data_IF_688175979931
#
_entry.id   IF_688175979931
#
_cell.length_a   1.000
_cell.length_b   1.000
_cell.length_c   1.000
_cell.angle_alpha   90.00
_cell.angle_beta   90.00
_cell.angle_gamma   90.00
#
_symmetry.space_group_name_H-M   'P 1'
#
loop_
_entity.id
_entity.type
_entity.pdbx_description
1 polymer ?
#
# COMPACT_ATOMS: atom_id res chain seq x y z
N UNK A 1 7.29 29.18 -49.31
CA UNK A 1 9.27 29.05 -49.16
C UNK A 1 9.16 27.66 -47.97
N UNK A 2 9.17 26.52 -48.02
CA UNK A 2 9.57 26.00 -46.79
C UNK A 2 10.55 26.00 -45.89
N UNK A 3 10.43 26.25 -44.74
CA UNK A 3 11.52 26.58 -43.88
C UNK A 3 12.13 25.38 -43.32
N UNK A 4 12.91 25.02 -44.07
CA UNK A 4 13.54 23.70 -43.53
C UNK A 4 14.41 23.12 -42.35
N UNK A 5 14.23 24.02 -41.65
CA UNK A 5 15.33 23.99 -40.22
C UNK A 5 13.99 24.26 -39.36
N UNK A 6 12.81 24.13 -39.26
CA UNK A 6 11.74 24.50 -38.14
C UNK A 6 10.49 23.33 -38.10
N UNK A 7 10.20 23.12 -36.96
CA UNK A 7 8.99 22.21 -36.91
C UNK A 7 7.74 23.10 -36.77
N UNK A 8 6.85 22.50 -36.98
CA UNK A 8 5.20 22.75 -36.27
C UNK A 8 5.30 21.59 -35.51
N UNK A 9 3.79 22.46 -34.57
CA UNK A 9 3.31 22.13 -33.35
C UNK A 9 3.48 20.46 -33.66
N UNK A 10 2.79 19.97 -34.58
CA UNK A 10 2.76 18.34 -34.75
C UNK A 10 3.61 17.84 -35.28
N UNK A 11 4.82 18.55 -36.05
CA UNK A 11 5.95 17.20 -36.37
C UNK A 11 6.91 17.57 -35.15
N UNK A 12 6.71 18.43 -34.01
CA UNK A 12 7.94 18.79 -32.84
C UNK A 12 7.35 17.61 -31.71
N UNK A 13 5.91 17.53 -31.66
CA UNK A 13 4.58 16.51 -31.06
C UNK A 13 5.57 15.08 -30.97
N UNK A 14 5.30 14.89 -32.73
CA UNK A 14 5.63 13.53 -33.05
C UNK A 14 7.38 13.03 -32.92
N UNK A 15 8.06 13.85 -33.25
CA UNK A 15 9.40 13.89 -32.49
C UNK A 15 9.61 13.42 -31.11
N UNK A 16 8.98 14.25 -30.14
CA UNK A 16 8.58 13.46 -29.12
C UNK A 16 7.64 12.84 -28.51
N UNK A 17 7.28 12.07 -29.07
CA UNK A 17 6.05 11.09 -28.85
C UNK A 17 5.20 11.65 -27.91
N UNK A 18 4.75 12.33 -28.20
CA UNK A 18 4.06 13.42 -27.23
C UNK A 18 2.44 13.92 -28.19
N UNK A 19 1.18 14.40 -27.26
CA UNK A 19 0.04 14.99 -27.68
C UNK A 19 0.69 16.36 -28.58
N UNK A 20 0.14 16.68 -29.46
CA UNK A 20 0.24 18.25 -30.09
C UNK A 20 -0.08 19.52 -28.24
N UNK A 21 -1.15 18.74 -27.57
CA UNK A 21 -1.92 19.40 -26.43
C UNK A 21 -0.36 19.54 -25.72
N UNK A 22 0.18 18.66 -25.36
CA UNK A 22 0.98 18.74 -24.53
C UNK A 22 2.15 19.71 -24.84
N UNK A 23 2.68 19.76 -26.14
CA UNK A 23 3.36 21.34 -26.79
C UNK A 23 3.13 22.71 -26.30
N UNK A 24 1.68 22.41 -26.67
CA UNK A 24 0.82 24.01 -26.36
C UNK A 24 0.60 23.80 -24.82
N UNK A 25 0.92 23.11 -23.70
CA UNK A 25 0.74 23.06 -22.23
C UNK A 25 2.20 23.83 -21.86
N UNK A 26 3.05 23.11 -23.08
CA UNK A 26 4.23 23.44 -22.38
C UNK A 26 4.39 24.83 -22.84
N UNK A 27 4.06 25.39 -23.90
CA UNK A 27 4.49 26.65 -23.85
C UNK A 27 3.60 27.64 -23.52
N UNK A 28 2.02 27.31 -22.53
CA UNK A 28 1.45 27.82 -22.07
C UNK A 28 2.38 28.30 -21.03
N UNK A 29 2.86 26.95 -20.62
CA UNK A 29 3.35 27.40 -19.11
C UNK A 29 5.00 27.96 -18.78
N UNK A 30 5.43 28.20 -19.84
CA UNK A 30 6.33 29.12 -20.16
C UNK A 30 7.79 28.32 -19.86
N UNK A 31 7.45 26.66 -20.83
CA UNK A 31 8.82 25.98 -19.98
C UNK A 31 9.25 25.87 -21.85
N UNK A 32 8.52 25.43 -22.62
CA UNK A 32 8.86 25.38 -24.41
C UNK A 32 8.11 26.42 -25.01
N UNK A 33 8.79 27.61 -25.22
CA UNK A 33 8.38 28.75 -26.28
C UNK A 33 8.51 28.65 -27.85
N UNK A 34 7.65 27.98 -28.46
CA UNK A 34 7.49 28.67 -29.97
C UNK A 34 9.10 29.86 -30.13
N UNK A 35 10.13 29.84 -31.49
CA UNK A 35 10.78 30.46 -32.06
C UNK A 35 10.25 32.04 -32.60
N UNK A 36 9.09 31.40 -32.77
CA UNK A 36 7.90 32.32 -33.53
C UNK A 36 6.46 31.93 -33.95
N UNK A 37 5.57 32.84 -34.20
CA UNK A 37 4.41 32.62 -34.28
C UNK A 37 4.15 33.71 -35.73
N UNK A 38 3.41 32.65 -36.66
CA UNK A 38 3.58 32.80 -38.03
C UNK A 38 2.04 34.05 -37.82
N UNK A 39 1.70 34.79 -38.89
CA UNK A 39 0.78 35.87 -39.21
C UNK A 39 -0.51 34.60 -39.02
N UNK A 40 -0.60 33.46 -39.56
CA UNK A 40 -1.94 32.62 -39.12
C UNK A 40 -2.43 31.94 -38.04
N UNK A 41 -1.46 32.14 -37.02
CA UNK A 41 -1.15 31.86 -35.50
C UNK A 41 -0.69 30.19 -35.57
N UNK A 42 -0.37 29.92 -36.81
CA UNK A 42 0.81 28.62 -36.22
C UNK A 42 2.19 28.94 -35.47
N UNK A 43 2.38 27.80 -34.70
CA UNK A 43 3.83 27.98 -34.09
C UNK A 43 4.76 27.39 -34.80
N UNK A 44 6.24 27.62 -34.77
CA UNK A 44 7.25 27.14 -35.24
C UNK A 44 8.42 27.20 -34.05
N UNK A 45 9.01 25.62 -34.20
CA UNK A 45 10.15 25.81 -33.47
C UNK A 45 11.44 25.37 -33.84
N UNK A 46 12.58 25.81 -33.84
CA UNK A 46 13.79 25.31 -34.47
C UNK A 46 14.42 24.13 -33.99
N UNK A 47 14.92 23.23 -34.00
CA UNK A 47 16.34 22.41 -33.75
C UNK A 47 16.37 22.38 -32.05
N UNK A 48 17.11 23.37 -31.61
CA UNK A 48 17.04 24.05 -30.28
C UNK A 48 16.04 23.69 -28.85
N UNK A 49 14.81 24.24 -29.64
CA UNK A 49 13.81 23.69 -28.83
C UNK A 49 12.99 22.18 -29.07
N UNK A 50 13.89 21.83 -29.78
CA UNK A 50 13.96 19.90 -29.87
C UNK A 50 14.53 19.58 -28.71
N UNK A 51 16.26 19.86 -28.49
CA UNK A 51 16.61 19.66 -27.51
C UNK A 51 16.00 19.68 -26.71
N UNK A 52 15.23 20.93 -25.82
CA UNK A 52 15.06 21.59 -24.79
C UNK A 52 13.68 20.66 -24.57
N UNK A 53 13.07 20.49 -25.39
CA UNK A 53 11.75 19.13 -25.71
C UNK A 53 12.56 17.99 -24.63
N UNK A 54 13.67 17.24 -25.50
CA UNK A 54 13.70 16.13 -24.81
C UNK A 54 14.51 16.29 -23.38
N UNK A 55 14.59 17.18 -22.92
CA UNK A 55 15.51 17.73 -21.60
C UNK A 55 14.09 17.56 -20.82
N UNK A 56 13.43 18.27 -21.47
CA UNK A 56 11.89 18.20 -20.50
C UNK A 56 11.22 16.93 -20.13
N UNK A 57 11.29 16.10 -21.59
CA UNK A 57 10.81 14.84 -21.89
C UNK A 57 11.21 13.73 -20.50
N UNK A 58 12.62 13.86 -20.56
CA UNK A 58 13.51 13.20 -19.34
C UNK A 58 13.09 13.08 -18.25
N UNK A 59 13.30 14.42 -17.61
CA UNK A 59 13.09 14.48 -16.51
C UNK A 59 11.73 14.91 -16.17
N UNK A 60 10.25 14.86 -16.80
CA UNK A 60 9.28 14.18 -16.61
C UNK A 60 8.94 12.75 -16.14
N UNK A 61 9.64 11.73 -17.10
CA UNK A 61 9.71 9.89 -16.58
C UNK A 61 10.13 10.31 -15.20
N UNK A 62 11.56 10.94 -14.73
CA UNK A 62 12.36 11.01 -13.87
C UNK A 62 10.82 11.62 -12.67
N UNK A 63 10.16 11.66 -12.87
CA UNK A 63 9.18 12.10 -12.04
C UNK A 63 9.18 13.42 -11.51
N UNK A 64 9.83 14.64 -12.07
CA UNK A 64 10.47 15.93 -11.86
C UNK A 64 8.25 17.09 -12.29
N UNK A 65 8.28 17.39 -11.73
CA UNK A 65 7.10 18.88 -12.04
C UNK A 65 7.28 19.67 -13.16
N UNK A 66 6.20 19.94 -13.72
CA UNK A 66 7.04 20.96 -14.45
C UNK A 66 7.31 22.41 -13.90
N UNK A 67 7.04 22.84 -13.24
CA UNK A 67 7.62 24.18 -12.28
C UNK A 67 9.50 23.71 -11.79
N UNK A 68 9.18 22.49 -10.94
CA UNK A 68 11.12 21.74 -11.07
C UNK A 68 11.70 22.25 -12.25
N UNK A 69 11.48 21.79 -13.41
CA UNK A 69 12.02 21.54 -15.10
C UNK A 69 11.96 23.12 -15.13
N UNK A 70 11.32 24.09 -15.00
CA UNK A 70 10.96 25.16 -15.49
C UNK A 70 12.08 26.38 -14.43
N UNK A 71 12.16 25.68 -12.95
CA UNK A 71 13.43 26.40 -12.18
C UNK A 71 14.54 25.65 -12.53
N UNK A 72 15.11 24.91 -12.92
CA UNK A 72 15.84 23.70 -13.18
C UNK A 72 17.10 24.75 -14.64
N UNK A 73 15.98 24.80 -16.02
CA UNK A 73 15.59 25.38 -17.07
C UNK A 73 16.33 26.63 -17.08
N UNK A 74 16.12 27.37 -15.71
CA UNK A 74 16.42 28.73 -15.56
C UNK A 74 17.32 29.15 -14.88
N UNK A 75 17.80 28.53 -13.97
CA UNK A 75 19.22 28.61 -13.07
C UNK A 75 20.05 27.64 -13.49
N UNK A 76 19.61 26.52 -14.07
CA UNK A 76 20.96 25.52 -14.50
C UNK A 76 21.93 25.20 -13.31
N UNK A 77 21.62 24.95 -12.15
CA UNK A 77 22.22 24.61 -11.18
C UNK A 77 22.26 23.07 -10.90
N UNK A 78 23.71 22.68 -10.80
CA UNK A 78 23.98 21.43 -10.90
C UNK A 78 23.55 20.80 -9.54
N UNK A 79 23.84 21.67 -8.52
CA UNK A 79 23.60 21.38 -6.89
C UNK A 79 21.77 21.52 -6.74
N UNK A 80 20.99 22.11 -7.38
CA UNK A 80 19.82 22.03 -7.34
C UNK A 80 19.07 20.65 -8.00
N UNK A 81 19.66 20.34 -9.01
CA UNK A 81 19.27 19.30 -10.00
C UNK A 81 19.17 18.00 -9.13
N UNK A 82 20.62 18.05 -8.36
CA UNK A 82 21.03 16.83 -7.47
C UNK A 82 19.95 16.55 -6.66
N UNK A 83 19.84 17.66 -5.56
CA UNK A 83 18.55 17.65 -4.85
C UNK A 83 17.40 17.32 -4.97
N UNK A 84 16.91 17.83 -6.44
CA UNK A 84 15.58 17.24 -6.91
C UNK A 84 15.82 15.61 -7.05
N UNK A 85 16.11 15.15 -7.34
CA UNK A 85 17.18 13.69 -7.98
C UNK A 85 16.69 13.12 -6.89
N UNK A 86 17.60 13.44 -5.99
CA UNK A 86 17.71 12.54 -4.71
C UNK A 86 16.48 12.41 -3.81
N UNK A 87 15.78 13.55 -3.79
CA UNK A 87 14.67 13.63 -3.24
C UNK A 87 13.61 12.63 -4.18
N UNK A 88 13.52 12.66 -5.26
CA UNK A 88 12.73 11.56 -6.05
C UNK A 88 12.99 10.11 -5.61
N UNK A 89 14.20 10.12 -5.95
CA UNK A 89 15.01 8.50 -5.28
C UNK A 89 14.30 8.06 -4.09
N UNK A 90 14.22 8.96 -2.76
CA UNK A 90 14.19 8.40 -1.95
C UNK A 90 12.55 8.12 -2.06
N UNK A 91 11.33 9.02 -2.86
CA UNK A 91 10.35 9.15 -2.70
C UNK A 91 10.19 7.62 -3.53
N UNK A 92 10.70 6.76 -4.32
CA UNK A 92 10.56 6.07 -5.17
C UNK A 92 11.11 4.78 -4.49
N UNK A 93 12.21 4.91 -3.90
CA UNK A 93 12.12 3.63 -2.66
C UNK A 93 11.46 3.08 -1.80
N UNK A 94 10.70 4.74 -0.83
CA UNK A 94 9.46 4.84 0.39
C UNK A 94 8.41 3.46 -0.96
N UNK A 95 8.31 4.12 -1.83
CA UNK A 95 7.05 3.45 -2.92
C UNK A 95 7.59 2.11 -2.84
N UNK A 96 8.54 1.48 -3.70
CA UNK A 96 8.82 0.25 -3.41
C UNK A 96 9.00 -0.78 -2.08
N UNK A 97 9.52 0.01 -1.24
CA UNK A 97 8.98 -0.82 -0.21
C UNK A 97 7.57 -1.00 0.39
N UNK A 98 6.69 0.14 0.28
CA UNK A 98 5.25 0.22 0.37
C UNK A 98 4.56 -1.14 -0.73
N UNK A 99 5.03 -1.40 -1.86
CA UNK A 99 5.09 -2.05 -2.88
C UNK A 99 5.31 -3.38 -2.56
N UNK A 100 6.59 -3.31 -2.00
CA UNK A 100 7.11 -5.20 -1.47
C UNK A 100 6.45 -5.37 -0.30
N UNK A 101 5.96 -4.39 0.67
CA UNK A 101 4.65 -5.12 1.95
C UNK A 101 3.32 -5.50 1.42
N UNK A 102 2.74 -4.83 0.44
CA UNK A 102 1.33 -5.44 -0.42
C UNK A 102 1.61 -6.80 -0.80
N UNK A 103 3.00 -6.53 -1.81
CA UNK A 103 2.75 -8.13 -2.28
C UNK A 103 3.18 -9.35 -1.12
N UNK A 104 3.95 -8.66 -0.62
CA UNK A 104 4.15 -10.41 0.97
C UNK A 104 2.51 -10.55 1.14
N UNK A 105 1.51 -9.06 1.55
CA UNK A 105 0.40 -9.61 2.31
C UNK A 105 -0.75 -10.18 1.09
N UNK A 106 -0.64 -9.82 -0.32
CA UNK A 106 -1.06 -10.74 -1.36
C UNK A 106 -0.41 -12.82 -1.21
N UNK A 107 0.67 -12.62 -0.67
CA UNK A 107 0.69 -14.25 -1.00
C UNK A 107 0.22 -14.61 0.81
N UNK A 108 0.32 -13.72 2.07
CA UNK A 108 -0.02 -14.69 2.60
C UNK A 108 -1.60 -14.47 2.56
N UNK A 109 -2.27 -14.11 1.82
CA UNK A 109 -4.05 -13.96 1.95
C UNK A 109 -3.79 -15.34 0.54
N UNK A 110 -3.26 -15.75 -0.11
CA UNK A 110 -3.08 -16.93 -1.08
C UNK A 110 -2.87 -17.44 -1.07
N UNK A 111 -1.78 -18.13 0.37
CA UNK A 111 -1.74 -19.19 0.97
C UNK A 111 -2.57 -19.55 1.94
N UNK A 112 -2.78 -18.65 2.79
CA UNK A 112 -4.23 -19.25 3.51
C UNK A 112 -5.74 -19.42 2.73
N UNK A 113 -5.96 -18.93 1.64
CA UNK A 113 -7.16 -19.77 0.35
C UNK A 113 -6.20 -21.11 -0.15
N UNK A 114 -5.11 -21.24 -0.16
CA UNK A 114 -4.70 -22.40 -0.82
C UNK A 114 -5.02 -23.88 0.06
N UNK A 115 -4.45 -23.39 1.99
CA UNK A 115 -5.07 -23.94 3.12
C UNK A 115 -6.22 -24.29 3.38
N UNK A 116 -7.45 -23.39 2.80
CA UNK A 116 -8.26 -23.84 2.90
C UNK A 116 -8.87 -24.35 2.31
N UNK A 117 -8.27 -25.24 1.28
CA UNK A 117 -8.92 -26.35 0.72
C UNK A 117 -8.64 -27.55 0.43
N UNK A 118 -7.40 -27.52 1.61
CA UNK A 118 -7.12 -28.82 1.96
C UNK A 118 -6.94 -29.18 3.43
N UNK A 119 -8.67 -28.53 3.54
CA UNK A 119 -9.07 -28.60 4.93
C UNK A 119 -10.19 -29.23 4.83
N UNK A 120 -10.72 -30.44 4.99
CA UNK A 120 -12.34 -31.15 5.17
C UNK A 120 -13.18 -30.33 6.11
N UNK A 121 -13.92 -29.26 5.71
CA UNK A 121 -14.91 -28.94 6.54
C UNK A 121 -16.29 -29.78 7.07
N UNK A 122 -16.03 -29.33 8.57
CA UNK A 122 -16.71 -29.98 9.27
C UNK A 122 -16.06 -31.16 9.78
N UNK A 123 -14.70 -31.44 9.79
CA UNK A 123 -14.03 -32.27 10.46
C UNK A 123 -12.72 -31.61 11.49
N UNK A 124 -12.79 -32.60 12.96
CA UNK A 124 -11.87 -32.16 13.73
C UNK A 124 -10.36 -32.67 13.23
N UNK A 125 -9.34 -32.11 12.75
CA UNK A 125 -8.28 -32.22 13.14
C UNK A 125 -6.69 -32.25 13.92
N UNK A 126 -5.76 -32.78 14.17
CA UNK A 126 -4.96 -32.35 15.35
C UNK A 126 -4.11 -32.00 13.85
N UNK A 127 -2.97 -31.25 14.61
CA UNK A 127 -1.93 -30.65 13.73
C UNK A 127 -1.19 -30.60 15.26
N UNK A 128 0.23 -30.60 14.51
CA UNK A 128 1.08 -29.80 15.60
C UNK A 128 1.44 -28.42 15.80
N UNK A 129 1.91 -27.57 16.16
CA UNK A 129 1.71 -26.26 15.97
C UNK A 129 3.24 -25.51 17.05
N UNK A 130 3.75 -25.23 16.61
CA UNK A 130 5.07 -24.53 17.37
C UNK A 130 4.51 -23.33 18.22
N UNK A 131 5.66 -23.22 19.13
CA UNK A 131 5.03 -21.85 20.00
C UNK A 131 5.20 -20.40 19.48
N UNK A 132 4.01 -19.98 19.62
CA UNK A 132 3.70 -19.01 19.10
C UNK A 132 3.31 -17.59 20.05
N UNK A 133 3.85 -16.66 20.00
CA UNK A 133 3.54 -15.43 21.18
C UNK A 133 2.97 -14.79 20.33
N UNK A 134 1.37 -14.13 21.19
CA UNK A 134 0.32 -13.23 20.86
C UNK A 134 0.01 -12.51 21.10
N UNK A 135 -0.13 -11.09 21.10
CA UNK A 135 -0.11 -10.19 21.94
C UNK A 135 -1.64 -10.42 21.89
N UNK A 136 -2.37 -9.84 23.09
CA UNK A 136 -3.57 -9.49 23.53
C UNK A 136 -4.48 -7.54 23.15
N UNK A 137 -5.88 -7.68 23.13
CA UNK A 137 -6.41 -6.81 23.25
C UNK A 137 -6.64 -6.52 25.19
N UNK A 138 -7.40 -5.44 25.36
CA UNK A 138 -8.04 -5.64 26.64
C UNK A 138 -9.05 -6.31 26.42
N UNK A 139 -9.61 -6.65 27.51
CA UNK A 139 -10.99 -7.91 27.75
C UNK A 139 -12.54 -7.06 26.72
N UNK A 140 -12.43 -7.45 26.25
CA UNK A 140 -13.60 -7.35 25.31
C UNK A 140 -15.41 -8.26 26.21
N UNK A 141 -16.10 -7.38 27.19
CA UNK A 141 -17.21 -7.98 27.59
C UNK A 141 -18.41 -7.91 26.43
N UNK A 142 -19.30 -8.40 25.98
CA UNK A 142 -20.07 -8.40 25.21
C UNK A 142 -21.20 -7.72 26.07
N UNK A 143 -21.50 -7.18 27.13
CA UNK A 143 -22.65 -6.31 27.40
C UNK A 143 -22.14 -5.02 27.15
N UNK A 144 -20.65 -4.25 27.46
CA UNK A 144 -20.27 -3.51 26.98
C UNK A 144 -21.26 -2.67 25.82
N UNK A 145 -21.18 -1.46 25.62
CA UNK A 145 -21.56 -0.66 24.38
C UNK A 145 -20.77 -0.98 23.16
N UNK A 146 -21.51 -1.26 21.98
CA UNK A 146 -20.96 -1.20 20.60
C UNK A 146 -19.57 -0.27 20.28
N UNK A 147 -19.99 0.91 20.39
CA UNK A 147 -19.08 1.91 20.48
C UNK A 147 -17.65 1.26 21.48
N UNK A 148 -17.64 1.21 22.81
CA UNK A 148 -16.64 0.86 23.23
C UNK A 148 -15.55 -0.56 22.71
N UNK A 149 -16.66 -1.53 22.49
CA UNK A 149 -16.18 -2.43 21.97
C UNK A 149 -15.00 -2.77 20.65
N UNK A 150 -15.57 -1.29 19.09
CA UNK A 150 -15.49 -0.80 18.32
C UNK A 150 -14.33 -0.02 18.76
N UNK A 151 -13.98 0.41 19.52
CA UNK A 151 -12.95 1.61 20.19
C UNK A 151 -11.71 -0.09 20.09
N UNK A 152 -12.06 -0.58 21.42
CA UNK A 152 -11.07 -1.58 21.35
C UNK A 152 -10.33 -2.29 20.39
N UNK A 153 -11.35 -2.86 19.69
CA UNK A 153 -10.59 -3.12 18.30
C UNK A 153 -9.99 -2.03 17.09
N UNK A 154 -10.34 -0.97 17.02
CA UNK A 154 -9.49 -0.08 16.41
C UNK A 154 -8.44 0.07 17.02
N UNK A 155 -8.23 0.51 18.49
CA UNK A 155 -6.87 1.10 18.83
C UNK A 155 -5.43 -0.57 19.20
N UNK A 156 -6.22 -1.76 19.33
CA UNK A 156 -5.94 -2.88 19.19
C UNK A 156 -4.95 -3.25 17.14
N UNK A 157 -5.74 -2.47 16.68
CA UNK A 157 -5.92 -2.67 14.92
C UNK A 157 -5.15 -1.83 14.44
N UNK A 158 -5.09 -0.49 15.35
CA UNK A 158 -4.41 0.83 14.79
C UNK A 158 -2.56 0.78 14.31
N UNK A 159 -1.96 0.40 15.30
CA UNK A 159 -0.81 -0.22 15.49
C UNK A 159 -0.53 -1.07 14.05
N UNK A 160 -1.08 -2.27 13.79
CA UNK A 160 -1.14 -3.21 13.08
C UNK A 160 -0.95 -2.52 11.61
N UNK A 161 -1.86 -1.81 11.42
CA UNK A 161 -1.76 -1.14 10.08
C UNK A 161 -0.88 0.09 10.28
N UNK A 162 -0.64 0.87 10.92
CA UNK A 162 0.72 1.93 11.14
C UNK A 162 2.04 1.50 11.02
N UNK A 163 2.39 0.11 11.51
CA UNK A 163 3.61 -0.47 10.97
C UNK A 163 3.41 -1.36 9.69
N UNK A 164 3.99 -0.81 8.48
CA UNK A 164 4.26 -1.59 7.57
C UNK A 164 4.19 -2.60 7.28
N UNK A 165 4.42 -3.47 8.13
CA UNK A 165 4.76 -5.27 8.38
C UNK A 165 2.91 -5.91 8.42
N UNK A 166 2.11 -5.80 7.23
CA UNK A 166 0.76 -6.20 7.06
C UNK A 166 1.10 -7.84 6.93
N UNK A 167 2.05 -8.47 7.76
CA UNK A 167 1.79 -9.65 8.34
C UNK A 167 0.77 -10.05 8.61
N UNK A 168 -0.36 -10.10 7.98
CA UNK A 168 -1.87 -11.45 8.24
C UNK A 168 -2.11 -10.50 9.44
N UNK A 169 -2.95 -9.39 9.47
CA UNK A 169 -3.19 -9.30 10.74
C UNK A 169 -4.86 -10.57 10.89
N UNK A 170 -4.48 -11.32 10.63
CA UNK A 170 -5.20 -12.84 11.67
C UNK A 170 -5.76 -12.06 13.23
N UNK A 171 -6.39 -10.78 13.39
CA UNK A 171 -7.62 -10.85 14.53
C UNK A 171 -8.32 -11.79 14.78
N UNK A 172 -7.46 -12.59 15.48
CA UNK A 172 -8.10 -13.59 16.20
C UNK A 172 -8.87 -14.07 17.44
N UNK A 173 -9.53 -14.52 17.89
CA UNK A 173 -10.39 -14.58 19.13
C UNK A 173 -9.84 -15.92 20.30
N UNK A 174 -9.63 -14.94 21.59
CA UNK A 174 -9.24 -15.84 22.75
C UNK A 174 -10.23 -15.90 23.57
N UNK A 175 -10.81 -16.96 24.23
CA UNK A 175 -11.08 -17.89 25.61
C UNK A 175 -10.71 -18.04 26.25
N UNK A 176 -11.03 -17.66 27.53
CA UNK A 176 -10.69 -18.80 28.67
C UNK A 176 -11.17 -20.13 28.53
N UNK A 177 -10.04 -21.15 28.95
CA UNK A 177 -10.69 -22.52 29.24
C UNK A 177 -11.96 -22.45 29.67
N UNK A 178 -11.67 -22.27 30.94
CA UNK A 178 -12.99 -21.85 31.92
C UNK A 178 -14.44 -21.37 30.85
N UNK A 179 -14.11 -20.41 30.48
CA UNK A 179 -15.63 -19.97 30.13
C UNK A 179 -15.69 -20.65 28.88
N UNK A 180 -15.51 -21.18 28.34
CA UNK A 180 -15.46 -22.40 27.11
C UNK A 180 -15.99 -23.57 27.59
N UNK A 181 -15.46 -23.95 28.11
CA UNK A 181 -15.96 -25.20 29.55
C UNK A 181 -17.56 -24.92 30.25
N UNK A 182 -17.93 -23.89 30.24
CA UNK A 182 -19.02 -23.56 31.06
C UNK A 182 -20.25 -23.00 29.97
N UNK A 183 -19.96 -22.97 28.86
CA UNK A 183 -20.73 -22.30 27.41
C UNK A 183 -20.96 -20.84 27.31
N UNK A 184 -19.85 -20.43 28.04
CA UNK A 184 -19.50 -18.77 28.11
C UNK A 184 -19.05 -18.37 27.18
N UNK A 185 -19.01 -18.69 26.14
CA UNK A 185 -17.60 -18.34 24.86
C UNK A 185 -18.25 -17.08 24.64
N UNK A 186 -19.14 -16.50 24.70
CA UNK A 186 -20.21 -15.21 23.97
C UNK A 186 -19.92 -14.19 25.14
N UNK A 187 -19.77 -14.62 26.62
CA UNK A 187 -19.88 -13.28 27.24
C UNK A 187 -18.47 -12.24 27.32
N UNK A 188 -17.31 -13.21 27.39
CA UNK A 188 -16.27 -12.14 27.35
C UNK A 188 -14.79 -13.56 26.52
N UNK A 189 -13.95 -12.14 25.91
CA UNK A 189 -13.46 -12.44 24.88
C UNK A 189 -11.88 -11.42 24.74
N UNK A 190 -10.78 -11.65 24.25
CA UNK A 190 -9.57 -11.02 23.49
C UNK A 190 -9.64 -11.00 22.62
N UNK A 191 -9.11 -9.80 21.46
CA UNK A 191 -8.96 -9.96 20.34
C UNK A 191 -7.10 -10.26 20.62
N UNK A 192 -6.70 -11.23 19.60
CA UNK A 192 -5.23 -11.33 19.50
C UNK A 192 -4.68 -11.48 18.18
N UNK A 193 -3.42 -11.05 18.11
CA UNK A 193 -2.98 -11.41 17.06
C UNK A 193 -1.33 -11.77 17.36
N UNK A 194 -0.50 -12.45 16.41
CA UNK A 194 0.84 -12.61 16.80
C UNK A 194 1.53 -11.42 17.32
N UNK A 195 3.31 -11.74 17.90
CA UNK A 195 3.56 -10.45 18.16
C UNK A 195 4.39 -10.00 16.92
N UNK A 196 4.44 -8.58 17.25
CA UNK A 196 5.52 -8.06 16.04
C UNK A 196 6.56 -7.06 17.11
N UNK A 197 7.51 -6.42 16.33
CA UNK A 197 8.64 -5.54 16.94
C UNK A 197 8.06 -4.40 17.87
N UNK A 198 6.91 -3.89 17.53
CA UNK A 198 6.47 -2.96 18.19
C UNK A 198 5.69 -2.99 19.58
N UNK A 199 5.30 -4.34 19.66
CA UNK A 199 4.53 -4.87 20.80
C UNK A 199 5.16 -4.96 22.22
N UNK A 200 6.38 -4.17 22.70
CA UNK A 200 6.72 -4.15 23.92
C UNK A 200 5.66 -3.66 25.46
N UNK A 201 5.06 -2.89 24.77
CA UNK A 201 4.10 -2.37 26.14
C UNK A 201 2.15 -3.32 25.90
N UNK A 202 2.71 -4.34 25.42
CA UNK A 202 1.22 -5.07 25.30
C UNK A 202 1.01 -6.17 25.95
N UNK A 203 -0.27 -6.69 26.71
CA UNK A 203 -0.32 -7.66 27.51
C UNK A 203 0.15 -9.06 25.92
N UNK A 204 0.88 -9.80 26.67
CA UNK A 204 1.41 -11.06 25.92
C UNK A 204 1.04 -12.76 26.47
N UNK A 205 0.64 -13.31 25.67
CA UNK A 205 0.68 -15.10 25.68
C UNK A 205 1.74 -15.97 24.74
N UNK A 206 1.64 -16.96 25.69
CA UNK A 206 2.51 -17.84 24.85
C UNK A 206 1.69 -19.02 24.32
N UNK A 207 1.43 -19.28 23.40
CA UNK A 207 0.36 -20.81 22.81
C UNK A 207 2.06 -21.71 23.20
N UNK A 208 1.85 -22.67 23.41
CA UNK A 208 2.91 -23.43 23.71
C UNK A 208 3.19 -24.34 22.22
N UNK A 209 4.16 -24.98 22.46
CA UNK A 209 4.40 -25.65 21.02
C UNK A 209 3.73 -27.13 21.47
N UNK A 210 3.13 -27.87 20.86
CA UNK A 210 2.33 -28.89 20.73
C UNK A 210 1.78 -29.52 19.95
N UNK A 211 0.29 -30.19 20.15
CA UNK A 211 -0.92 -30.96 19.77
C UNK A 211 -1.87 -30.11 20.17
N UNK A 212 -2.79 -29.04 18.65
CA UNK A 212 -3.47 -28.29 18.30
C UNK A 212 -5.04 -29.24 18.14
N UNK A 213 -5.95 -29.42 18.69
CA UNK A 213 -7.17 -29.68 18.16
C UNK A 213 -7.51 -28.52 17.60
N UNK A 214 -8.07 -28.77 16.02
CA UNK A 214 -9.24 -27.39 15.04
C UNK A 214 -10.15 -27.95 14.53
N UNK A 215 -10.88 -27.23 14.53
CA UNK A 215 -12.21 -27.54 13.87
C UNK A 215 -12.53 -26.27 12.93
N UNK A 216 -12.46 -27.02 11.43
CA UNK A 216 -13.07 -25.60 10.48
C UNK A 216 -14.81 -26.63 10.25
N UNK A 217 -15.14 -24.64 9.82
CA UNK A 217 -16.71 -24.76 9.52
C UNK A 217 -16.87 -23.39 8.95
N UNK A 218 -17.68 -23.70 8.09
CA UNK A 218 -18.15 -22.95 6.72
C UNK A 218 -19.43 -22.24 7.36
N UNK A 219 -19.42 -20.77 7.53
CA UNK A 219 -20.21 -19.73 7.39
C UNK A 219 -19.83 -18.76 9.29
N UNK A 220 -21.00 -18.07 9.57
CA UNK A 220 -20.68 -17.24 11.11
C UNK A 220 -20.47 -18.37 12.27
N UNK A 221 -19.60 -17.70 12.90
CA UNK A 221 -19.04 -18.99 14.09
C UNK A 221 -19.85 -19.01 15.61
N UNK A 222 -21.09 -18.38 15.81
CA UNK A 222 -21.93 -17.74 16.87
C UNK A 222 -22.88 -19.08 16.46
N UNK A 223 -23.95 -19.37 15.73
CA UNK A 223 -24.29 -20.75 15.57
C UNK A 223 -23.94 -22.15 15.62
N UNK A 224 -22.16 -22.05 15.25
CA UNK A 224 -21.79 -23.14 14.97
C UNK A 224 -20.94 -23.50 16.37
N UNK A 225 -20.75 -22.64 16.98
CA UNK A 225 -20.17 -22.76 18.16
C UNK A 225 -20.53 -23.68 19.28
N UNK A 226 -21.91 -23.37 19.33
CA UNK A 226 -22.93 -24.36 20.00
C UNK A 226 -22.73 -25.86 19.63
N UNK A 227 -22.38 -26.42 18.31
CA UNK A 227 -22.90 -27.17 17.95
C UNK A 227 -20.88 -28.20 18.30
N UNK A 228 -20.01 -27.59 19.22
CA UNK A 228 -18.57 -27.80 19.62
C UNK A 228 -18.83 -28.56 20.67
N UNK A 229 -19.62 -27.96 21.15
CA UNK A 229 -20.12 -28.50 22.72
C UNK A 229 -21.10 -29.79 22.95
N UNK A 230 -21.74 -29.63 22.17
CA UNK A 230 -22.59 -31.08 21.91
C UNK A 230 -21.76 -32.16 20.92
#
# INVERSE_FOLDING_TARGET
MSNTNYFSVSELAALGNVSRQTILYYDKHNLLKPNFIDSNGYRYYHFKEYLILEIILNFRKLGMSVDEIKAYINEKSPEALDNILMNKAIEYELTIKKLKCLLADIEIVRTNLAAINKYNIGSLTIHQQEQEILILSPLVDKKAPIKTRIKILGNFNLPLYKSNHFKSCKVSWIITANDFLNGECRKKRYYCSPAYVDSNNKKKIILPAGNYLTYIFQGAFQPQATKIYD
#
